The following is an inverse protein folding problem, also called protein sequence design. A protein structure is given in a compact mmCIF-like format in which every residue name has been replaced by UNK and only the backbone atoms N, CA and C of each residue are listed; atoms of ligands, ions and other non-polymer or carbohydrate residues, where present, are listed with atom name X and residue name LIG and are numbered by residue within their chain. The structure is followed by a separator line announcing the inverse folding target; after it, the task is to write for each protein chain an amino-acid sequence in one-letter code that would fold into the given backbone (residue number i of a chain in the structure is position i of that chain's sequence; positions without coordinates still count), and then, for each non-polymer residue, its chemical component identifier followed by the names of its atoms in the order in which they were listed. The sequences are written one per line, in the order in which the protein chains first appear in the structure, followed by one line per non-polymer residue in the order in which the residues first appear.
data_IF_896309161649
#
_entry.id   IF_896309161649
#
_cell.length_a   1.000
_cell.length_b   1.000
_cell.length_c   1.000
_cell.angle_alpha   90.00
_cell.angle_beta   90.00
_cell.angle_gamma   90.00
#
_symmetry.space_group_name_H-M   'P 1'
#
loop_
_entity.id
_entity.type
_entity.pdbx_description
1 polymer ?
#
# COMPACT_ATOMS: atom_id res chain seq x y z
N UNK A 1 18.45 17.22 2.53
CA UNK A 1 18.55 16.02 3.12
C UNK A 1 16.81 15.56 2.23
N UNK A 2 16.72 14.57 1.22
CA UNK A 2 15.73 13.98 1.04
C UNK A 2 14.49 13.81 1.93
N UNK A 3 13.34 13.99 1.62
CA UNK A 3 12.30 13.63 2.62
C UNK A 3 11.77 12.45 2.12
N UNK A 4 10.97 12.06 3.21
CA UNK A 4 10.20 10.62 3.20
C UNK A 4 8.47 11.16 3.03
N UNK A 5 7.58 10.46 2.01
CA UNK A 5 5.92 10.99 2.15
C UNK A 5 5.72 9.73 1.86
N UNK A 6 4.54 9.77 2.08
CA UNK A 6 3.40 8.48 2.18
C UNK A 6 2.38 8.84 1.27
N UNK A 7 1.92 7.91 -0.13
CA UNK A 7 0.88 8.17 -0.86
C UNK A 7 0.14 6.85 -0.78
N UNK A 8 -1.35 7.16 -0.69
CA UNK A 8 -2.46 6.35 0.17
C UNK A 8 -3.39 6.23 -1.31
N UNK A 9 -3.28 5.22 -2.16
CA UNK A 9 -4.18 5.25 -3.38
C UNK A 9 -5.51 4.74 -2.61
N UNK A 10 -6.91 5.53 -2.43
CA UNK A 10 -7.96 5.20 -1.91
C UNK A 10 -9.21 5.37 -2.56
N UNK A 11 -9.02 5.53 -4.36
CA UNK A 11 -9.85 5.92 -5.40
C UNK A 11 -10.93 4.45 -5.44
N UNK A 12 -10.44 3.51 -4.99
CA UNK A 12 -11.20 2.13 -5.63
C UNK A 12 -12.59 2.00 -4.90
N UNK A 13 -13.60 1.59 -5.79
CA UNK A 13 -14.95 1.07 -4.97
C UNK A 13 -15.07 0.24 -4.21
N UNK A 14 -13.77 -1.08 -4.27
CA UNK A 14 -13.93 -1.98 -3.39
C UNK A 14 -14.84 -3.12 -3.73
N UNK A 15 -15.20 -3.49 -5.05
CA UNK A 15 -16.82 -4.21 -5.54
C UNK A 15 -16.38 -5.77 -4.80
N UNK A 16 -15.49 -6.22 -4.92
CA UNK A 16 -15.31 -7.56 -4.18
C UNK A 16 -15.95 -7.55 -2.81
N UNK A 17 -16.19 -6.65 -2.08
CA UNK A 17 -16.17 -6.60 -0.29
C UNK A 17 -17.97 -6.64 -0.15
N UNK A 18 -18.60 -6.68 -2.09
CA UNK A 18 -20.17 -6.42 -1.40
C UNK A 18 -20.96 -5.29 -0.67
N UNK A 19 -19.97 -4.12 -0.27
CA UNK A 19 -20.84 -3.37 1.00
C UNK A 19 -21.48 -1.95 -0.09
N UNK A 20 -22.18 -1.26 0.59
CA UNK A 20 -23.28 -0.30 0.22
C UNK A 20 -21.74 0.82 -0.39
N UNK A 21 -20.97 1.38 0.84
CA UNK A 21 -20.02 1.90 0.73
C UNK A 21 -18.43 1.24 0.19
N UNK A 22 -17.67 2.27 -0.16
CA UNK A 22 -16.34 1.83 -0.13
C UNK A 22 -15.63 1.06 0.51
N UNK A 23 -15.31 -0.02 1.23
CA UNK A 23 -14.46 -0.65 1.91
C UNK A 23 -13.51 0.38 2.90
N UNK A 24 -12.84 1.16 2.10
CA UNK A 24 -11.93 1.97 2.80
C UNK A 24 -13.07 2.60 4.20
N UNK A 25 -13.87 2.57 4.04
CA UNK A 25 -14.65 3.78 4.75
C UNK A 25 -15.90 2.96 5.38
N UNK A 26 -15.29 1.42 5.50
CA UNK A 26 -16.05 0.85 6.43
C UNK A 26 -15.78 1.17 8.18
N UNK A 27 -16.72 0.72 8.55
CA UNK A 27 -16.15 1.65 10.52
C UNK A 27 -15.66 0.08 11.27
N UNK A 28 -14.18 0.51 11.85
CA UNK A 28 -13.78 -0.29 12.26
C UNK A 28 -13.34 0.00 13.35
N UNK A 29 -13.67 -0.30 14.66
CA UNK A 29 -13.40 0.39 16.07
C UNK A 29 -13.54 1.75 16.01
N UNK A 30 -15.08 2.01 15.64
CA UNK A 30 -15.69 3.61 15.56
C UNK A 30 -14.88 4.58 14.85
N UNK A 31 -13.72 4.43 13.70
CA UNK A 31 -13.38 5.09 12.81
C UNK A 31 -13.39 4.32 11.52
N UNK A 32 -13.17 5.16 10.33
CA UNK A 32 -13.10 4.68 9.17
C UNK A 32 -11.99 3.49 8.77
N UNK A 33 -11.81 2.59 8.17
CA UNK A 33 -10.88 1.12 7.83
C UNK A 33 -9.68 2.29 7.57
N UNK A 34 -9.34 2.99 6.88
CA UNK A 34 -8.68 3.68 5.85
C UNK A 34 -7.14 4.54 7.47
N UNK A 35 -9.02 5.34 7.87
CA UNK A 35 -8.21 6.03 9.14
C UNK A 35 -7.30 5.20 10.06
N UNK A 36 -7.52 3.72 10.14
CA UNK A 36 -6.06 3.01 11.03
C UNK A 36 -4.93 3.24 10.23
N UNK A 37 -5.06 3.28 8.58
CA UNK A 37 -3.87 3.50 8.07
C UNK A 37 -3.26 4.72 8.00
N UNK A 38 -4.23 5.96 7.79
CA UNK A 38 -3.49 7.08 8.11
C UNK A 38 -2.33 7.48 9.04
N UNK A 39 -3.30 7.04 10.16
CA UNK A 39 -3.11 7.06 11.57
C UNK A 39 -1.25 6.75 11.74
N UNK A 40 -1.51 5.61 11.28
CA UNK A 40 0.18 5.02 11.71
C UNK A 40 0.92 5.60 10.64
N UNK A 41 0.61 6.07 9.55
CA UNK A 41 1.66 6.56 8.63
C UNK A 41 2.11 7.92 8.96
N UNK A 42 1.03 8.70 9.41
CA UNK A 42 1.05 9.82 10.50
C UNK A 42 2.37 10.21 11.61
N UNK A 43 2.23 9.09 12.20
CA UNK A 43 2.98 8.93 13.46
C UNK A 43 4.13 8.13 13.35
N UNK A 44 4.87 7.59 11.95
CA UNK A 44 6.35 7.66 11.44
C UNK A 44 6.62 9.40 11.53
N UNK A 45 7.72 9.68 12.58
CA UNK A 45 8.40 10.99 12.35
C UNK A 45 8.82 11.18 10.94
N UNK A 46 9.74 10.20 10.54
CA UNK A 46 10.64 10.30 9.36
C UNK A 46 9.37 11.09 8.56
N UNK A 47 8.04 10.56 8.15
CA UNK A 47 7.20 10.62 7.07
C UNK A 47 7.33 12.51 7.30
N UNK A 48 7.29 13.31 6.31
CA UNK A 48 7.13 14.56 6.45
C UNK A 48 5.34 14.74 5.96
N UNK A 49 4.99 14.10 5.13
CA UNK A 49 3.34 14.04 4.62
C UNK A 49 3.23 13.29 4.22
N UNK A 50 1.36 12.76 4.46
CA UNK A 50 0.49 11.48 4.12
C UNK A 50 -0.26 12.15 2.87
N UNK A 51 0.10 11.57 1.45
CA UNK A 51 -1.10 11.78 0.53
C UNK A 51 -2.00 10.92 0.61
N UNK A 52 -3.35 11.13 0.94
CA UNK A 52 -4.53 10.13 0.15
C UNK A 52 -5.16 10.30 -0.82
N UNK A 53 -5.06 9.72 -1.78
CA UNK A 53 -5.31 9.82 -3.09
C UNK A 53 -7.00 9.23 -3.19
N UNK A 54 -8.19 9.77 -3.21
CA UNK A 54 -9.47 9.61 -3.54
C UNK A 54 -10.30 9.40 -5.02
N UNK A 55 -11.35 9.09 -4.79
CA UNK A 55 -11.96 9.69 -6.37
C UNK A 55 -12.07 11.54 -6.62
N UNK A 56 -12.19 11.72 -7.59
CA UNK A 56 -12.77 13.57 -7.97
C UNK A 56 -14.17 13.10 -7.22
N UNK A 57 -14.81 11.97 -7.28
CA UNK A 57 -16.42 11.87 -6.91
C UNK A 57 -16.66 11.23 -5.83
N UNK A 58 -15.40 11.29 -4.58
CA UNK A 58 -15.79 10.81 -3.26
C UNK A 58 -16.80 11.57 -2.89
N UNK A 59 -17.77 10.90 -2.70
CA UNK A 59 -19.15 11.70 -1.47
C UNK A 59 -18.77 11.12 0.03
N UNK A 60 -18.26 10.44 0.49
CA UNK A 60 -17.78 9.89 1.96
C UNK A 60 -16.96 10.33 2.49
N UNK A 61 -15.80 10.86 1.88
CA UNK A 61 -14.31 11.27 3.06
C UNK A 61 -15.20 12.57 3.61
N UNK A 62 -16.02 13.07 3.41
CA UNK A 62 -16.39 14.33 4.02
C UNK A 62 -16.89 14.44 5.61
N UNK A 63 -17.67 13.01 5.00
CA UNK A 63 -18.50 12.51 6.15
C UNK A 63 -17.83 12.18 7.70
N UNK A 64 -16.51 12.27 7.54
CA UNK A 64 -15.34 11.78 8.62
C UNK A 64 -14.57 12.67 9.14
N UNK A 65 -14.12 12.66 10.37
CA UNK A 65 -13.16 13.68 10.56
C UNK A 65 -11.85 13.04 11.21
N UNK A 66 -11.12 13.17 10.64
CA UNK A 66 -9.98 12.52 10.33
C UNK A 66 -9.06 12.98 11.12
N UNK A 67 -8.68 14.12 11.79
CA UNK A 67 -7.90 14.90 13.06
C UNK A 67 -6.55 14.49 12.84
N UNK A 68 -5.70 14.07 11.41
CA UNK A 68 -4.35 13.86 10.89
C UNK A 68 -3.58 14.90 10.64
N UNK A 69 -2.41 14.85 11.50
CA UNK A 69 -1.60 16.98 11.21
C UNK A 69 -1.02 16.52 10.26
N UNK A 70 -0.69 15.62 9.48
CA UNK A 70 0.71 15.18 8.51
C UNK A 70 -0.43 15.05 7.09
N UNK A 71 -1.92 14.81 7.07
CA UNK A 71 -3.20 14.56 5.86
C UNK A 71 -3.23 15.36 5.16
N UNK A 72 -3.01 14.71 3.83
CA UNK A 72 -3.09 15.88 2.69
C UNK A 72 -4.45 14.82 1.60
N UNK A 73 -5.08 15.69 1.20
CA UNK A 73 -6.33 15.27 0.43
C UNK A 73 -6.03 15.49 -0.90
N UNK A 74 -5.92 14.87 -1.59
CA UNK A 74 -6.23 14.67 -3.39
C UNK A 74 -6.95 14.10 -3.68
N UNK A 75 -8.23 15.13 -4.72
CA UNK A 75 -8.93 14.33 -5.37
C UNK A 75 -8.71 14.49 -6.78
N UNK A 76 -8.26 13.29 -7.14
CA UNK A 76 -7.28 12.74 -8.66
C UNK A 76 -6.99 11.31 -8.80
N UNK A 77 -7.77 10.32 -8.12
CA UNK A 77 -8.05 8.98 -8.43
C UNK A 77 -8.42 8.94 -9.63
N UNK A 78 -7.89 8.01 -10.16
CA UNK A 78 -7.57 7.65 -11.52
C UNK A 78 -9.01 5.93 -11.81
N UNK A 79 -9.05 6.22 -12.90
CA UNK A 79 -9.86 4.24 -13.19
C UNK A 79 -9.31 3.20 -12.54
N UNK A 80 -7.78 2.97 -11.89
CA UNK A 80 -7.21 2.17 -11.83
C UNK A 80 -6.19 2.54 -10.47
N UNK A 81 -5.57 1.62 -9.74
CA UNK A 81 -5.03 1.64 -8.42
C UNK A 81 -3.37 2.45 -9.19
N UNK A 82 -3.19 1.94 -10.09
CA UNK A 82 -1.94 2.26 -10.94
C UNK A 82 -2.31 4.06 -11.35
N UNK A 83 -3.34 4.08 -11.91
CA UNK A 83 -3.37 5.34 -12.64
C UNK A 83 -3.76 6.34 -10.83
N UNK A 84 -4.67 5.87 -9.94
CA UNK A 84 -4.86 7.10 -8.96
C UNK A 84 -2.86 6.93 -8.11
N UNK A 85 -2.02 6.19 -8.40
CA UNK A 85 -0.69 6.33 -7.75
C UNK A 85 -0.23 7.65 -8.83
N UNK A 86 -0.11 6.74 -9.45
CA UNK A 86 0.34 7.95 -10.53
C UNK A 86 -0.13 9.71 -11.01
N UNK A 87 -1.41 9.83 -10.51
CA UNK A 87 -2.24 10.91 -10.50
C UNK A 87 -1.57 11.81 -8.76
N UNK A 88 -1.68 10.71 -8.08
CA UNK A 88 -1.59 11.21 -6.54
C UNK A 88 0.07 11.65 -6.74
N UNK A 89 0.86 11.10 -7.14
CA UNK A 89 2.84 11.65 -7.26
C UNK A 89 3.10 12.61 -8.30
N UNK A 90 1.55 12.94 -8.99
CA UNK A 90 1.94 14.32 -9.58
C UNK A 90 1.15 15.24 -9.35
N UNK A 91 0.21 15.11 -8.45
CA UNK A 91 0.05 16.14 -7.49
C UNK A 91 0.33 16.23 -6.42
N UNK A 92 1.57 15.44 -5.85
CA UNK A 92 2.84 16.12 -4.99
C UNK A 92 4.08 16.72 -5.04
N UNK A 93 3.68 17.60 -4.50
CA UNK A 93 4.96 18.53 -4.38
C UNK A 93 6.62 17.57 -3.97
N UNK A 94 6.69 16.40 -4.68
CA UNK A 94 8.36 16.25 -4.59
C UNK A 94 9.19 16.38 -5.09
N UNK A 95 10.91 16.03 -5.02
CA UNK A 95 11.68 16.34 -5.52
C UNK A 95 11.74 14.80 -5.77
N UNK A 96 12.63 14.40 -7.51
CA UNK A 96 13.38 13.21 -7.66
C UNK A 96 14.02 12.94 -6.77
N UNK A 97 14.58 13.40 -5.85
CA UNK A 97 15.34 12.20 -4.82
C UNK A 97 14.77 12.17 -3.36
N UNK A 98 13.45 12.51 -3.12
CA UNK A 98 12.84 12.54 -2.17
C UNK A 98 12.20 11.09 -2.38
N UNK A 99 11.66 10.61 -1.09
CA UNK A 99 10.87 8.91 -1.03
C UNK A 99 9.61 8.95 -0.92
N UNK A 100 9.16 8.20 -1.68
CA UNK A 100 7.48 7.93 -1.66
C UNK A 100 7.27 6.70 -1.45
N UNK A 101 6.40 6.29 -0.49
CA UNK A 101 6.40 5.45 -0.07
C UNK A 101 4.50 4.71 0.03
N UNK A 102 4.56 4.39 -1.30
CA UNK A 102 3.17 3.91 -1.79
C UNK A 102 2.36 2.74 -0.32
N UNK A 103 1.70 2.90 -0.22
CA UNK A 103 0.81 2.09 0.98
C UNK A 103 -1.20 1.73 0.58
N UNK A 104 -1.45 0.97 0.77
CA UNK A 104 -2.25 0.07 0.60
C UNK A 104 -3.57 0.72 1.37
N UNK A 105 -4.78 1.63 1.26
CA UNK A 105 -5.16 2.29 1.97
C UNK A 105 -6.11 0.92 2.96
N UNK A 106 -6.30 -0.20 2.79
CA UNK A 106 -6.83 -1.48 2.97
C UNK A 106 -5.69 -2.63 3.79
N UNK A 107 -4.63 -1.88 4.77
CA UNK A 107 -3.78 -2.80 5.33
C UNK A 107 -3.74 -1.67 6.60
N UNK A 108 -4.84 -1.59 6.83
CA UNK A 108 -5.08 -0.86 8.12
C UNK A 108 -4.37 -1.46 9.68
N UNK A 109 -3.46 -3.19 9.67
CA UNK A 109 -3.30 -3.36 10.44
C UNK A 109 -1.40 -3.19 10.66
N UNK A 110 -0.65 -2.46 9.39
CA UNK A 110 0.29 -2.09 9.25
C UNK A 110 0.84 -1.29 10.90
N UNK A 111 2.67 -1.30 11.31
CA UNK A 111 3.19 -1.01 12.34
C UNK A 111 3.84 -0.25 12.05
N UNK A 112 3.82 1.22 12.93
CA UNK A 112 4.97 2.28 12.83
C UNK A 112 6.07 1.21 12.77
N UNK A 113 6.73 0.43 13.44
CA UNK A 113 7.87 -0.34 13.29
C UNK A 113 8.12 -1.55 12.01
N UNK A 114 6.99 -1.55 11.57
CA UNK A 114 7.24 -2.16 9.83
C UNK A 114 8.13 -0.91 8.77
N UNK A 115 7.11 0.22 9.06
CA UNK A 115 7.35 1.50 8.30
C UNK A 115 9.10 1.83 9.09
N UNK A 116 9.35 1.80 9.47
CA UNK A 116 10.94 2.40 10.12
C UNK A 116 11.86 1.67 9.96
N UNK A 117 11.58 -0.14 10.02
CA UNK A 117 12.23 -0.74 9.46
C UNK A 117 12.34 -0.75 7.84
N UNK A 118 11.29 -0.32 6.81
CA UNK A 118 11.63 -0.25 5.59
C UNK A 118 12.49 0.72 4.92
N UNK A 119 12.17 2.03 6.17
CA UNK A 119 12.94 3.40 5.88
C UNK A 119 14.44 3.13 6.31
N UNK A 120 15.02 2.72 7.01
CA UNK A 120 16.26 2.55 7.76
C UNK A 120 16.61 1.18 6.86
N UNK A 121 16.40 0.42 6.21
CA UNK A 121 16.64 -0.68 5.14
C UNK A 121 17.09 -0.15 4.10
N UNK A 122 16.79 0.83 3.64
CA UNK A 122 16.56 1.39 2.34
C UNK A 122 17.27 2.62 2.35
N UNK A 123 17.79 3.55 3.37
CA UNK A 123 18.22 4.95 3.14
C UNK A 123 19.34 5.17 2.48
N UNK A 124 20.17 3.96 2.14
CA UNK A 124 20.66 4.49 1.21
C UNK A 124 21.11 3.20 0.10
N UNK A 125 20.08 2.39 -0.70
CA UNK A 125 19.43 2.10 -1.56
C UNK A 125 19.62 3.20 -2.75
N UNK A 126 19.91 2.33 -3.75
CA UNK A 126 19.69 3.49 -4.82
C UNK A 126 18.45 2.61 -5.94
N UNK A 127 17.89 1.75 -5.66
CA UNK A 127 16.59 1.50 -6.33
C UNK A 127 15.19 1.41 -5.46
N UNK A 128 15.30 0.75 -4.04
CA UNK A 128 14.17 1.31 -2.96
C UNK A 128 13.91 -0.51 -3.28
N UNK A 129 12.49 -0.44 -2.48
CA UNK A 129 12.44 -1.67 -2.40
C UNK A 129 10.70 -1.83 -1.20
N UNK A 130 10.32 -3.05 -1.25
CA UNK A 130 8.87 -3.23 0.02
C UNK A 130 9.18 -4.01 0.90
N UNK A 131 8.14 -4.03 1.72
CA UNK A 131 7.56 -4.99 2.62
C UNK A 131 7.38 -6.42 2.23
N UNK A 132 7.70 -7.54 2.29
CA UNK A 132 7.09 -8.83 2.16
C UNK A 132 7.37 -9.80 3.46
N UNK A 133 6.87 -11.28 2.69
CA UNK A 133 6.71 -12.33 3.67
C UNK A 133 7.39 -13.29 2.45
N UNK A 134 8.37 -14.51 3.05
CA UNK A 134 8.95 -15.56 3.17
C UNK A 134 7.92 -16.29 2.25
N UNK A 135 6.98 -16.94 1.89
CA UNK A 135 5.91 -18.10 1.56
C UNK A 135 6.46 -19.03 2.77
N UNK A 136 5.39 -19.44 3.90
CA UNK A 136 5.38 -20.23 4.96
C UNK A 136 4.80 -21.33 4.47
N UNK A 137 3.91 -21.82 3.50
CA UNK A 137 3.23 -22.68 3.26
C UNK A 137 3.51 -23.61 1.74
N UNK A 138 2.85 -25.13 1.62
CA UNK A 138 3.58 -25.21 0.39
C UNK A 138 2.65 -24.83 -0.79
N UNK A 139 3.36 -24.44 -1.42
CA UNK A 139 2.74 -23.47 -2.84
C UNK A 139 1.94 -24.41 -3.75
N UNK A 140 0.63 -24.92 -4.06
CA UNK A 140 0.10 -25.41 -5.68
C UNK A 140 -0.19 -24.46 -6.21
N UNK A 141 0.62 -25.18 -7.80
CA UNK A 141 -0.50 -24.80 -9.56
C UNK A 141 -1.79 -25.19 -9.41
N UNK A 142 -2.93 -24.94 -10.09
CA UNK A 142 -4.00 -25.38 -10.22
C UNK A 142 -3.80 -25.33 -11.58
N UNK A 143 -4.55 -26.39 -12.13
CA UNK A 143 -4.99 -26.42 -13.90
C UNK A 143 -6.42 -25.34 -14.04
N UNK A 144 -6.57 -25.53 -15.30
CA UNK A 144 -8.69 -24.47 -15.33
C UNK A 144 -9.40 -25.41 -14.20
N UNK A 145 -9.31 -26.47 -13.80
CA UNK A 145 -10.38 -27.19 -13.36
C UNK A 145 -10.52 -27.19 -11.98
N UNK A 146 -9.32 -26.52 -11.24
CA UNK A 146 -9.34 -26.23 -10.04
C UNK A 146 -8.23 -27.52 -9.18
N UNK A 147 -7.50 -28.66 -9.91
CA UNK A 147 -7.34 -29.07 -9.76
C UNK A 147 -5.62 -29.02 -9.75
N UNK A 148 -4.81 -30.06 -8.47
CA UNK A 148 -3.24 -29.41 -8.47
C UNK A 148 -2.53 -30.27 -9.73
N UNK A 149 -2.06 -29.12 -10.94
CA UNK A 149 -0.82 -29.54 -11.48
C UNK A 149 0.47 -29.65 -11.23
N UNK A 150 0.49 -28.62 -10.13
CA UNK A 150 1.95 -28.85 -9.94
C UNK A 150 2.42 -28.27 -8.02
N UNK A 151 3.57 -28.76 -7.71
CA UNK A 151 3.96 -28.27 -6.49
C UNK A 151 5.03 -27.73 -6.85
N UNK A 152 4.82 -26.03 -6.65
CA UNK A 152 6.18 -25.05 -6.95
C UNK A 152 7.09 -25.19 -5.40
N UNK A 153 8.31 -25.30 -5.84
CA UNK A 153 8.98 -24.43 -4.66
C UNK A 153 8.65 -23.61 -4.21
N UNK A 154 8.73 -23.57 -2.50
CA UNK A 154 8.65 -22.29 -1.86
C UNK A 154 9.79 -21.70 -1.82
N UNK A 155 10.95 -22.04 -1.66
CA UNK A 155 12.00 -21.39 -1.55
C UNK A 155 12.54 -20.13 -2.77
N UNK A 156 12.86 -18.61 -1.97
CA UNK A 156 12.93 -18.21 -3.15
C UNK A 156 11.87 -16.52 -3.06
N UNK A 157 10.37 -17.51 -2.51
CA UNK A 157 9.52 -16.94 -3.15
C UNK A 157 8.59 -15.92 -1.46
N UNK A 158 8.13 -14.73 -1.93
CA UNK A 158 7.88 -13.83 -0.97
C UNK A 158 6.61 -13.40 -1.41
N UNK A 159 5.66 -13.15 -0.49
CA UNK A 159 4.43 -12.46 -0.90
C UNK A 159 4.63 -11.24 -0.47
N UNK A 160 4.48 -10.34 -1.55
CA UNK A 160 4.56 -8.70 -1.85
C UNK A 160 3.11 -8.42 -1.11
N UNK A 161 3.90 -6.93 0.22
CA UNK A 161 3.34 -6.33 0.95
C UNK A 161 3.40 -4.96 0.28
N UNK A 162 2.81 -3.90 1.16
CA UNK A 162 3.33 -2.61 1.01
C UNK A 162 2.83 -1.80 2.62
N UNK A 163 4.27 -0.75 2.90
CA UNK A 163 4.49 0.06 1.90
C UNK A 163 6.01 -0.72 0.80
N UNK A 164 5.48 0.47 -0.34
CA UNK A 164 6.71 0.18 -1.24
C UNK A 164 7.19 1.56 -1.42
N UNK A 165 8.77 1.35 -1.21
CA UNK A 165 9.31 2.76 -1.33
C UNK A 165 10.47 2.78 -2.40
N UNK A 166 10.48 3.83 -3.13
CA UNK A 166 10.95 4.34 -4.38
C UNK A 166 11.60 5.70 -4.17
N UNK A 167 12.43 6.16 -5.06
CA UNK A 167 12.88 7.30 -5.36
C UNK A 167 11.45 8.24 -6.45
N UNK A 168 11.30 9.44 -5.81
CA UNK A 168 10.29 9.72 -6.81
C UNK A 168 10.62 9.84 -8.29
N UNK A 169 11.41 10.35 -8.39
CA UNK A 169 11.98 9.93 -9.77
C UNK A 169 12.17 8.93 -10.66
N UNK A 170 12.58 7.77 -9.92
CA UNK A 170 12.07 6.41 -10.67
C UNK A 170 11.08 5.96 -10.55
N UNK A 171 9.92 6.14 -9.32
CA UNK A 171 9.06 5.87 -9.52
C UNK A 171 8.03 6.64 -10.27
N UNK A 172 8.47 7.56 -10.87
CA UNK A 172 7.52 8.76 -11.85
C UNK A 172 7.71 7.80 -13.35
N UNK A 173 9.32 7.73 -13.72
CA UNK A 173 10.03 7.23 -14.62
C UNK A 173 8.79 5.87 -14.74
N UNK A 174 9.01 4.73 -14.01
CA UNK A 174 8.47 3.41 -14.05
C UNK A 174 7.07 3.81 -14.60
N UNK A 175 5.84 4.16 -13.56
CA UNK A 175 4.91 4.21 -14.17
C UNK A 175 4.60 5.25 -15.10
N UNK A 176 5.50 5.90 -15.86
CA UNK A 176 4.99 6.59 -17.26
C UNK A 176 5.52 5.50 -18.28
N UNK A 177 6.28 4.47 -18.01
CA UNK A 177 6.93 3.59 -18.80
C UNK A 177 6.02 2.39 -19.14
N UNK A 178 5.48 2.19 -18.10
CA UNK A 178 4.14 0.81 -17.88
C UNK A 178 3.34 1.39 -18.70
N UNK A 179 3.15 0.81 -20.70
CA UNK A 179 2.64 0.75 -21.03
C UNK A 179 0.76 -0.14 -20.66
N UNK A 180 0.52 -1.15 -21.85
CA UNK A 180 -0.77 -1.97 -21.84
C UNK A 180 0.02 -3.34 -20.67
N UNK A 181 0.78 -3.04 -20.40
CA UNK A 181 1.25 -4.73 -19.08
C UNK A 181 0.29 -4.18 -17.89
N UNK A 182 -0.10 -4.86 -17.48
CA UNK A 182 -1.38 -4.88 -16.15
C UNK A 182 0.21 -4.93 -14.86
N UNK A 183 0.44 -3.76 -14.42
CA UNK A 183 1.09 -3.49 -13.13
C UNK A 183 0.05 -3.80 -12.30
N UNK A 184 0.86 -4.49 -11.46
CA UNK A 184 0.29 -5.69 -9.88
C UNK A 184 0.70 -4.54 -8.79
N UNK A 185 1.70 -3.96 -8.94
CA UNK A 185 2.33 -2.78 -7.93
C UNK A 185 3.39 -1.96 -8.18
N UNK A 186 4.08 -1.46 -7.63
CA UNK A 186 5.01 -0.43 -7.74
C UNK A 186 6.59 -0.94 -8.38
N UNK A 187 6.27 -2.16 -7.36
CA UNK A 187 7.61 -2.67 -7.84
C UNK A 187 7.22 -3.70 -9.13
N UNK A 188 6.65 -4.17 -9.49
CA UNK A 188 6.39 -4.57 -10.47
C UNK A 188 6.40 -3.66 -12.27
N UNK A 189 6.33 -2.23 -11.56
CA UNK A 189 7.00 -1.12 -13.21
C UNK A 189 8.28 -0.71 -12.89
N UNK A 190 8.97 -1.14 -11.30
CA UNK A 190 10.37 -1.05 -11.40
C UNK A 190 11.16 -1.64 -12.16
N UNK A 191 10.46 -3.16 -11.83
CA UNK A 191 11.62 -4.26 -12.50
C UNK A 191 11.31 -4.00 -13.66
N UNK A 192 10.19 -3.68 -14.43
CA UNK A 192 10.38 -3.84 -16.15
C UNK A 192 11.36 -2.24 -16.52
N UNK A 193 11.52 -1.25 -15.65
CA UNK A 193 13.60 -0.18 -15.88
C UNK A 193 14.19 -1.88 -15.98
N UNK A 194 14.17 -3.05 -15.64
CA UNK A 194 15.59 -3.72 -14.99
C UNK A 194 16.47 -4.07 -13.83
N UNK A 195 15.74 -2.77 -13.21
CA UNK A 195 15.94 -2.62 -11.50
C UNK A 195 15.68 -3.56 -10.57
N UNK A 196 15.96 -4.02 -9.63
CA UNK A 196 15.89 -5.02 -8.57
C UNK A 196 15.29 -4.42 -7.84
N UNK A 197 14.40 -4.33 -7.13
CA UNK A 197 13.76 -4.01 -5.60
C UNK A 197 13.83 -4.70 -4.68
N UNK A 198 14.67 -3.88 -3.57
CA UNK A 198 15.05 -5.01 -2.39
C UNK A 198 13.37 -5.38 -1.33
N UNK A 199 13.67 -6.80 -0.87
CA UNK A 199 12.85 -6.90 -0.15
C UNK A 199 13.43 -7.05 1.32
N UNK A 200 12.73 -6.34 2.11
CA UNK A 200 12.18 -6.26 3.49
C UNK A 200 11.50 -7.52 4.41
N UNK A 201 11.82 -7.47 5.25
CA UNK A 201 11.07 -8.32 5.65
C UNK A 201 9.19 -7.75 6.45
N UNK A 202 8.49 -7.90 6.25
CA UNK A 202 7.37 -7.08 6.62
C UNK A 202 6.83 -8.63 8.13
N UNK A 203 5.18 -8.29 7.93
CA UNK A 203 4.46 -8.96 9.03
C UNK A 203 3.10 -9.65 8.58
N UNK A 204 3.05 -10.56 9.33
CA UNK A 204 1.90 -11.42 8.97
C UNK A 204 0.73 -10.17 9.26
N UNK A 205 1.07 -9.94 10.30
CA UNK A 205 -1.16 -8.64 10.67
C UNK A 205 -1.02 -7.65 9.50
N UNK A 206 0.50 -7.36 8.96
CA UNK A 206 -0.01 -6.48 7.74
C UNK A 206 -0.68 -6.90 6.57
N UNK A 207 -1.74 -7.70 6.36
CA UNK A 207 -2.69 -8.10 5.52
C UNK A 207 -3.45 -7.22 5.56
N UNK A 208 -3.82 -7.57 3.58
CA UNK A 208 -5.28 -6.42 2.86
C UNK A 208 -6.75 -7.16 3.17
N UNK A 209 -7.20 -6.46 3.56
CA UNK A 209 -8.40 -6.86 3.75
C UNK A 209 -9.35 -6.55 2.73
N UNK A 210 -9.65 -7.93 2.34
CA UNK A 210 -10.26 -8.27 0.82
C UNK A 210 -11.47 -8.43 0.97
N UNK A 211 -11.72 -9.32 2.29
CA UNK A 211 -13.02 -10.06 2.22
C UNK A 211 -13.99 -9.39 3.73
N UNK A 212 -14.88 -9.89 3.51
CA UNK A 212 -16.03 -9.17 5.27
C UNK A 212 -15.36 -9.67 6.15
N UNK A 213 -14.62 -11.44 6.22
CA UNK A 213 -14.39 -11.81 7.17
C UNK A 213 -12.73 -11.49 7.55
N UNK A 214 -12.43 -10.56 6.88
CA UNK A 214 -11.21 -10.03 7.34
C UNK A 214 -10.97 -8.72 8.68
N UNK A 215 -12.15 -8.55 8.73
CA UNK A 215 -12.14 -6.76 9.13
C UNK A 215 -12.39 -7.73 10.78
N UNK A 216 -12.96 -8.67 11.10
CA UNK A 216 -12.80 -9.82 12.30
C UNK A 216 -11.18 -9.69 12.97
N UNK A 217 -10.53 -10.12 12.21
CA UNK A 217 -9.25 -10.42 12.34
C UNK A 217 -8.50 -9.22 12.67
N UNK A 218 -8.37 -7.87 11.89
CA UNK A 218 -8.31 -6.77 12.01
C UNK A 218 -8.26 -5.73 13.18
N UNK A 219 -10.10 -6.05 13.52
CA UNK A 219 -10.34 -5.87 14.62
C UNK A 219 -9.73 -6.03 16.09
N UNK A 220 -9.54 -7.68 16.10
CA UNK A 220 -8.61 -8.38 16.99
C UNK A 220 -7.25 -8.17 17.39
N UNK A 221 -6.47 -7.53 16.17
CA UNK A 221 -5.29 -7.19 16.25
C UNK A 221 -5.60 -5.50 16.37
N UNK A 222 -6.20 -4.39 16.05
CA UNK A 222 -6.16 -3.29 16.57
C UNK A 222 -6.32 -3.20 17.98
N UNK A 223 -7.42 -3.62 18.45
CA UNK A 223 -7.72 -4.34 19.89
C UNK A 223 -6.96 -4.52 20.90
N UNK A 224 -5.58 -5.28 20.25
CA UNK A 224 -4.81 -6.16 21.15
C UNK A 224 -3.49 -4.72 20.92
N UNK A 225 -3.44 -3.79 20.00
CA UNK A 225 -2.61 -2.99 20.12
C UNK A 225 -2.36 -1.68 20.80
N UNK A 226 -3.76 -1.63 21.58
CA UNK A 226 -4.31 -0.45 23.00
C UNK A 226 -3.75 -0.50 23.81
N UNK A 227 -3.07 -1.47 24.18
CA UNK A 227 -1.96 -1.35 25.31
C UNK A 227 -0.58 -1.18 25.35
#
# INVERSE_FOLDING_TARGET
MSRYLALVPAAGSGSRFGAPSPKQYLQLNNRPLMWHTLQVLCQVEAISEVVVVISPCDEWFDDFDWDLPKLNVQRVGGASRAESVRNGLQAMAVAENDWVLVHDAARCCLSVAAVERLITSLAEDTVGGLLALPVPDTVKRADGDGRISATVPRQGLWLAQTPQMFRAGLLAQALASAGEIEMTDEASAIEQLGQKPRLVEGDAQNFKVTYPRDLALARAILAARKD
#
